data_IF_764067567407
#
_entry.id   IF_764067567407
#
_cell.length_a   1.000
_cell.length_b   1.000
_cell.length_c   1.000
_cell.angle_alpha   90.00
_cell.angle_beta   90.00
_cell.angle_gamma   90.00
#
_symmetry.space_group_name_H-M   'P 1'
#
loop_
_entity.id
_entity.type
_entity.pdbx_description
1 polymer ?
#
# COMPACT_ATOMS: atom_id res chain seq x y z
N UNK A 1 -63.35 32.14 -39.93
CA UNK A 1 -62.95 31.22 -38.26
C UNK A 1 -61.55 30.19 -38.63
N UNK A 2 -60.92 30.50 -37.86
CA UNK A 2 -60.04 29.65 -37.40
C UNK A 2 -59.24 29.40 -36.69
N UNK A 3 -59.54 28.83 -35.35
CA UNK A 3 -59.20 28.72 -34.14
C UNK A 3 -57.82 27.83 -33.37
N UNK A 4 -57.54 28.74 -33.70
CA UNK A 4 -56.09 28.53 -32.58
C UNK A 4 -56.49 27.75 -31.31
N UNK A 5 -55.75 26.79 -31.24
CA UNK A 5 -55.64 25.83 -29.54
C UNK A 5 -54.52 25.75 -29.08
N UNK A 6 -55.08 26.41 -27.77
CA UNK A 6 -53.60 26.36 -26.94
C UNK A 6 -52.44 25.16 -27.03
N UNK A 7 -51.45 25.55 -26.62
CA UNK A 7 -50.48 24.71 -26.72
C UNK A 7 -50.65 23.92 -24.96
N UNK A 8 -50.48 22.92 -24.81
CA UNK A 8 -50.35 21.98 -23.48
C UNK A 8 -48.81 22.06 -23.32
N UNK A 9 -48.95 22.71 -22.05
CA UNK A 9 -47.43 23.04 -21.34
C UNK A 9 -46.84 20.92 -21.13
N UNK A 10 -45.87 20.74 -21.66
CA UNK A 10 -44.90 19.70 -21.63
C UNK A 10 -44.64 19.82 -20.34
N UNK A 11 -44.97 18.47 -19.70
CA UNK A 11 -44.57 18.01 -18.31
C UNK A 11 -43.31 17.71 -18.00
N UNK A 12 -42.65 18.04 -16.82
CA UNK A 12 -41.61 18.08 -17.00
C UNK A 12 -40.52 16.99 -16.65
N UNK A 13 -39.86 16.39 -17.90
CA UNK A 13 -39.16 15.08 -18.05
C UNK A 13 -38.18 15.48 -16.67
N UNK A 14 -37.64 16.78 -16.46
CA UNK A 14 -36.68 17.34 -15.43
C UNK A 14 -36.10 16.63 -14.00
N UNK A 15 -37.24 15.92 -13.31
CA UNK A 15 -37.17 15.03 -11.80
C UNK A 15 -36.46 13.91 -12.02
N UNK A 16 -36.80 12.99 -12.47
CA UNK A 16 -36.20 11.49 -12.20
C UNK A 16 -34.68 11.89 -12.58
N UNK A 17 -34.31 12.29 -13.74
CA UNK A 17 -33.00 11.70 -14.87
C UNK A 17 -32.04 13.02 -13.53
N UNK A 18 -32.69 13.92 -13.50
CA UNK A 18 -31.81 14.62 -12.23
C UNK A 18 -31.19 14.10 -10.84
N UNK A 19 -32.17 12.93 -10.16
CA UNK A 19 -31.75 12.40 -9.42
C UNK A 19 -30.97 11.46 -9.64
N UNK A 20 -30.72 10.43 -10.64
CA UNK A 20 -30.28 9.47 -11.04
C UNK A 20 -28.48 10.28 -11.30
N UNK A 21 -28.42 11.50 -11.88
CA UNK A 21 -27.40 12.21 -12.14
C UNK A 21 -26.82 12.58 -11.18
N UNK A 22 -27.47 13.19 -10.37
CA UNK A 22 -26.53 13.24 -8.57
C UNK A 22 -26.11 12.39 -8.08
N UNK A 23 -26.74 11.23 -8.27
CA UNK A 23 -26.40 9.88 -7.22
C UNK A 23 -24.96 9.56 -7.92
N UNK A 24 -25.19 9.40 -9.40
CA UNK A 24 -23.89 9.25 -10.28
C UNK A 24 -22.70 10.28 -9.81
N UNK A 25 -23.19 11.50 -9.49
CA UNK A 25 -22.09 12.60 -9.36
C UNK A 25 -21.70 12.29 -7.99
N UNK A 26 -22.12 11.46 -7.03
CA UNK A 26 -22.22 11.60 -5.55
C UNK A 26 -20.94 10.16 -5.60
N UNK A 27 -21.35 9.30 -5.99
CA UNK A 27 -20.46 8.38 -6.44
C UNK A 27 -18.94 8.13 -7.09
N UNK A 28 -18.60 8.94 -8.15
CA UNK A 28 -17.93 10.07 -8.62
C UNK A 28 -16.68 10.42 -7.97
N UNK A 29 -17.53 11.48 -7.27
CA UNK A 29 -16.87 11.86 -5.83
C UNK A 29 -16.37 10.86 -4.97
N UNK A 30 -16.95 10.24 -4.57
CA UNK A 30 -16.45 9.12 -3.25
C UNK A 30 -15.11 8.48 -3.55
N UNK A 31 -15.48 7.61 -5.49
CA UNK A 31 -14.50 6.96 -6.39
C UNK A 31 -13.38 8.17 -6.16
N UNK A 32 -13.16 8.81 -6.61
CA UNK A 32 -12.15 10.24 -6.99
C UNK A 32 -11.28 10.08 -5.38
N UNK A 33 -12.37 10.54 -3.47
CA UNK A 33 -11.47 10.18 -3.24
C UNK A 33 -10.57 9.10 -2.24
N UNK A 34 -11.25 7.89 -2.98
CA UNK A 34 -11.01 6.55 -2.10
C UNK A 34 -9.64 6.11 -3.40
N UNK A 35 -9.89 6.57 -4.38
CA UNK A 35 -8.04 6.42 -5.18
C UNK A 35 -7.27 7.45 -4.87
N UNK A 36 -7.59 8.90 -4.21
CA UNK A 36 -6.43 9.26 -3.52
C UNK A 36 -5.93 9.45 -2.49
N UNK A 37 -6.63 8.77 -1.63
CA UNK A 37 -6.94 7.65 -0.40
C UNK A 37 -5.66 6.95 -0.58
N UNK A 38 -5.65 5.59 -1.67
CA UNK A 38 -4.65 4.78 -1.98
C UNK A 38 -3.85 5.21 -2.59
N UNK A 39 -3.76 6.49 -3.31
CA UNK A 39 -2.42 7.08 -3.97
C UNK A 39 -1.20 7.36 -2.92
N UNK A 40 -2.14 8.13 -2.35
CA UNK A 40 -1.03 9.08 -1.18
C UNK A 40 -0.97 8.07 0.38
N UNK A 41 -1.90 7.64 0.89
CA UNK A 41 -2.24 6.55 2.16
C UNK A 41 -0.94 5.52 2.20
N UNK A 42 -0.20 5.37 1.01
CA UNK A 42 0.93 4.39 0.68
C UNK A 42 2.25 4.97 1.23
N UNK A 43 2.22 6.31 0.96
CA UNK A 43 3.47 6.92 1.31
C UNK A 43 3.62 7.24 3.35
N UNK A 44 2.74 6.73 3.75
CA UNK A 44 3.11 7.03 5.06
C UNK A 44 4.27 4.95 5.52
N UNK A 45 3.53 3.96 5.02
CA UNK A 45 4.07 3.04 4.96
C UNK A 45 5.34 2.73 5.21
N UNK A 46 6.30 3.39 4.12
CA UNK A 46 7.92 3.18 4.88
C UNK A 46 8.35 4.69 5.23
N UNK A 47 7.47 5.16 6.42
CA UNK A 47 7.85 6.06 6.86
C UNK A 47 7.97 6.47 8.39
N UNK A 48 6.46 5.20 8.45
CA UNK A 48 6.68 4.60 10.24
C UNK A 48 6.79 3.95 10.37
N UNK A 49 7.65 3.74 12.02
CA UNK A 49 8.32 2.52 12.09
C UNK A 49 8.32 1.25 12.57
N UNK A 50 6.93 1.51 13.24
CA UNK A 50 6.10 0.13 13.86
C UNK A 50 5.75 -0.98 12.37
N UNK A 51 6.27 -2.30 12.56
CA UNK A 51 5.42 -3.28 11.70
C UNK A 51 4.34 -3.33 11.70
N UNK A 52 3.62 -3.12 12.57
CA UNK A 52 2.27 -3.68 12.61
C UNK A 52 1.48 -2.90 12.42
N UNK A 53 1.85 -1.38 12.25
CA UNK A 53 0.92 -0.20 11.82
C UNK A 53 1.66 -0.09 10.20
N UNK A 54 2.55 -0.55 9.92
CA UNK A 54 3.01 -0.41 8.47
C UNK A 54 2.02 -1.89 8.07
N UNK A 55 1.62 -2.92 8.56
CA UNK A 55 1.00 -3.86 8.14
C UNK A 55 -0.54 -3.74 8.11
N UNK A 56 -1.08 -2.73 8.94
CA UNK A 56 -2.28 -2.07 8.78
C UNK A 56 -2.30 -0.79 7.89
N UNK A 57 -1.84 0.19 7.62
CA UNK A 57 -1.55 0.84 6.67
C UNK A 57 -2.50 -0.06 4.94
N UNK A 58 -1.29 -0.98 4.95
CA UNK A 58 -1.32 -2.18 3.68
C UNK A 58 -3.10 -2.58 3.71
N UNK A 59 -3.12 -3.01 4.70
CA UNK A 59 -4.62 -4.07 4.53
C UNK A 59 -5.92 -2.58 4.65
N UNK A 60 -5.76 -1.54 5.21
CA UNK A 60 -6.63 -0.24 4.72
C UNK A 60 -6.64 0.26 3.44
N UNK A 61 -5.16 0.00 2.75
CA UNK A 61 -5.20 0.60 1.57
C UNK A 61 -5.91 -0.12 0.74
N UNK A 62 -5.39 -2.14 0.47
CA UNK A 62 -6.40 -2.69 -0.20
C UNK A 62 -7.77 -2.20 0.11
N UNK A 63 -8.43 -2.59 1.20
CA UNK A 63 -10.11 -2.29 1.43
C UNK A 63 -10.36 -0.96 0.93
N UNK A 64 -9.61 0.59 0.72
CA UNK A 64 -10.33 1.27 -0.14
C UNK A 64 -9.95 0.87 -1.13
N UNK A 65 -8.82 0.02 -2.04
CA UNK A 65 -9.00 -0.31 -3.34
C UNK A 65 -10.06 -1.02 -3.68
N UNK A 66 -10.51 -1.52 -3.08
CA UNK A 66 -11.69 -2.74 -3.15
C UNK A 66 -13.27 -1.65 -3.48
N UNK A 67 -13.08 -0.41 -2.22
CA UNK A 67 -14.71 0.46 -2.15
C UNK A 67 -14.26 1.11 -3.44
N UNK A 68 -13.31 1.86 -4.04
CA UNK A 68 -12.94 2.49 -4.99
C UNK A 68 -13.40 1.69 -6.43
N UNK A 69 -12.70 0.57 -6.66
CA UNK A 69 -13.25 -0.25 -7.46
C UNK A 69 -15.07 -0.51 -7.90
N UNK A 70 -15.95 -0.69 -6.64
CA UNK A 70 -17.24 -0.78 -6.83
C UNK A 70 -17.80 0.42 -6.67
N UNK A 71 -17.31 1.56 -6.19
CA UNK A 71 -17.88 2.97 -6.74
C UNK A 71 -17.69 3.05 -8.13
N UNK A 72 -16.27 2.68 -8.83
CA UNK A 72 -16.71 3.31 -10.48
C UNK A 72 -17.24 2.40 -11.18
N UNK A 73 -17.34 1.03 -10.81
CA UNK A 73 -18.37 -0.19 -11.47
C UNK A 73 -19.49 0.24 -11.28
N UNK A 74 -19.99 0.63 -10.14
CA UNK A 74 -20.95 1.02 -10.01
C UNK A 74 -21.73 1.96 -10.58
N UNK A 75 -20.78 3.00 -10.65
CA UNK A 75 -20.87 4.24 -11.05
C UNK A 75 -20.55 4.31 -12.58
N UNK A 76 -20.03 3.25 -13.43
CA UNK A 76 -20.61 2.94 -14.66
C UNK A 76 -21.67 2.78 -15.51
N UNK A 77 -22.41 2.00 -14.30
CA UNK A 77 -23.60 1.44 -14.92
C UNK A 77 -24.86 2.57 -14.47
N UNK A 78 -24.50 3.82 -14.27
CA UNK A 78 -25.24 4.63 -13.94
C UNK A 78 -25.03 6.14 -15.13
N UNK A 79 -25.71 6.46 -15.75
CA UNK A 79 -25.55 8.24 -16.76
C UNK A 79 -24.95 9.11 -15.73
N UNK A 80 -24.03 9.56 -16.20
CA UNK A 80 -23.39 10.67 -15.80
C UNK A 80 -21.93 10.48 -14.98
N UNK A 81 -21.50 9.27 -15.07
CA UNK A 81 -20.36 9.20 -13.72
C UNK A 81 -19.60 9.56 -14.81
N UNK A 82 -19.28 9.08 -16.17
CA UNK A 82 -18.15 10.20 -16.95
C UNK A 82 -17.31 8.52 -16.98
N UNK A 83 -16.57 8.83 -18.03
CA UNK A 83 -15.53 7.26 -18.66
C UNK A 83 -14.26 7.38 -18.57
N UNK A 84 -14.00 8.64 -17.94
CA UNK A 84 -12.34 9.21 -17.42
C UNK A 84 -12.24 8.49 -16.19
N UNK A 85 -11.15 8.24 -16.02
CA UNK A 85 -10.48 8.38 -14.26
C UNK A 85 -9.85 9.16 -13.52
N UNK A 86 -9.60 10.30 -13.93
CA UNK A 86 -9.25 11.69 -13.55
C UNK A 86 -10.24 12.11 -12.63
N UNK A 87 -9.23 12.65 -11.65
CA UNK A 87 -9.75 13.03 -10.53
C UNK A 87 -8.97 14.50 -10.18
N UNK A 88 -10.68 15.11 -9.48
CA UNK A 88 -10.63 16.70 -9.61
C UNK A 88 -9.33 16.90 -8.73
N UNK A 89 -8.72 18.52 -9.92
CA UNK A 89 -7.63 18.98 -9.15
C UNK A 89 -8.16 19.25 -7.08
N UNK A 90 -9.06 19.67 -7.12
CA UNK A 90 -9.40 20.29 -5.41
C UNK A 90 -9.55 18.81 -4.49
N UNK A 91 -9.68 17.43 -4.67
CA UNK A 91 -9.85 16.54 -4.27
C UNK A 91 -7.87 16.04 -4.26
N UNK A 92 -7.58 16.18 -5.46
CA UNK A 92 -5.78 15.69 -5.47
C UNK A 92 -4.87 16.72 -4.40
N UNK A 93 -5.53 18.11 -4.74
CA UNK A 93 -4.78 18.97 -4.04
C UNK A 93 -4.43 18.94 -2.70
N UNK A 94 -5.44 17.90 -2.00
CA UNK A 94 -5.46 18.26 -0.90
C UNK A 94 -5.10 17.06 -0.12
N UNK A 95 -4.51 15.82 -1.20
CA UNK A 95 -4.54 14.47 -0.77
C UNK A 95 -2.57 14.71 -1.30
N UNK A 96 -2.30 15.35 -2.07
CA UNK A 96 -1.12 15.90 -2.32
C UNK A 96 -0.87 16.94 -0.60
N UNK A 97 -1.35 17.43 -0.65
CA UNK A 97 -1.05 18.15 0.92
C UNK A 97 -0.68 17.39 1.93
N UNK A 98 -1.99 16.21 1.95
CA UNK A 98 -1.79 15.57 3.40
C UNK A 98 -0.80 14.22 2.76
N UNK A 99 0.24 14.59 2.02
CA UNK A 99 1.51 13.30 2.12
C UNK A 99 2.61 14.38 3.30
N UNK A 100 2.45 15.61 3.38
CA UNK A 100 3.60 16.49 3.84
C UNK A 100 4.79 16.81 3.26
N UNK A 101 5.74 16.45 3.70
CA UNK A 101 7.06 16.77 3.45
C UNK A 101 8.25 15.36 3.93
N UNK A 102 9.21 15.21 3.48
CA UNK A 102 9.80 13.90 3.61
C UNK A 102 10.47 14.25 5.54
N UNK A 103 10.99 15.21 6.19
CA UNK A 103 11.02 15.62 7.57
C UNK A 103 9.38 15.92 8.63
N UNK A 104 8.62 15.77 8.02
CA UNK A 104 7.60 15.83 8.87
C UNK A 104 7.13 14.22 9.51
N UNK A 105 6.74 14.20 11.02
CA UNK A 105 6.87 13.12 12.02
C UNK A 105 5.65 12.27 10.88
N UNK A 106 5.49 11.12 10.38
CA UNK A 106 4.26 10.57 9.92
C UNK A 106 3.79 10.00 10.66
N UNK A 107 3.20 10.20 12.25
CA UNK A 107 2.22 10.04 12.76
C UNK A 107 1.77 10.95 12.72
N UNK A 108 2.13 12.07 12.60
CA UNK A 108 1.50 13.56 12.65
C UNK A 108 0.67 13.25 10.93
N UNK A 109 1.11 12.71 10.29
CA UNK A 109 0.37 12.73 8.59
C UNK A 109 -0.38 11.60 8.49
N UNK A 110 -0.27 10.45 9.76
CA UNK A 110 -1.02 9.51 9.68
C UNK A 110 -2.24 10.05 10.43
N UNK A 111 -2.35 11.25 11.51
CA UNK A 111 -2.93 11.82 11.91
C UNK A 111 -4.12 12.64 11.12
N UNK A 112 -3.52 13.50 10.08
CA UNK A 112 -4.32 13.79 8.79
C UNK A 112 -4.78 13.41 8.56
N UNK A 113 -4.55 11.54 7.76
CA UNK A 113 -5.70 10.35 6.95
C UNK A 113 -6.24 10.32 7.82
N UNK A 114 -6.38 9.87 9.03
CA UNK A 114 -6.79 8.95 9.85
C UNK A 114 -7.92 9.72 10.75
N UNK A 115 -7.94 10.97 11.36
CA UNK A 115 -8.83 12.02 12.28
C UNK A 115 -9.69 13.17 11.29
N UNK A 116 -8.80 13.17 9.89
CA UNK A 116 -9.84 14.61 9.16
C UNK A 116 -10.06 13.33 7.88
N UNK A 117 -9.16 13.05 7.11
CA UNK A 117 -10.13 13.07 6.05
C UNK A 117 -10.85 12.00 5.57
N UNK A 118 -10.43 10.55 6.60
CA UNK A 118 -11.49 9.41 6.48
C UNK A 118 -12.44 9.23 7.31
N UNK A 119 -12.39 10.35 8.42
CA UNK A 119 -13.68 10.61 9.00
C UNK A 119 -14.72 11.72 7.78
N UNK A 120 -14.00 12.32 7.67
CA UNK A 120 -14.57 13.64 5.99
C UNK A 120 -15.48 12.64 5.07
N UNK A 121 -14.42 11.64 4.63
CA UNK A 121 -15.22 10.32 3.83
C UNK A 121 -16.16 9.32 4.26
N UNK A 122 -16.09 8.83 5.32
CA UNK A 122 -17.23 8.04 6.65
C UNK A 122 -18.29 9.41 6.72
N UNK A 123 -18.23 10.36 6.84
CA UNK A 123 -19.44 11.89 6.91
C UNK A 123 -20.19 11.41 5.55
N UNK A 124 -19.28 11.45 4.69
CA UNK A 124 -19.47 10.98 2.87
C UNK A 124 -20.51 10.09 2.39
N UNK A 125 -20.01 9.18 3.35
CA UNK A 125 -20.71 7.72 2.60
C UNK A 125 -21.83 7.37 3.74
N UNK A 126 -22.04 8.26 4.60
CA UNK A 126 -23.25 8.16 5.45
C UNK A 126 -24.59 9.52 5.20
N UNK A 127 -23.66 10.37 4.13
CA UNK A 127 -25.06 11.42 3.94
C UNK A 127 -25.39 10.84 2.12
N UNK A 128 -24.57 10.24 1.20
CA UNK A 128 -24.98 9.11 0.36
C UNK A 128 -26.22 8.30 0.54
N UNK A 129 -25.94 7.46 2.04
CA UNK A 129 -27.07 6.83 2.31
C UNK A 129 -28.38 7.41 2.63
N UNK A 130 -28.62 8.50 3.79
CA UNK A 130 -29.00 9.35 3.70
C UNK A 130 -29.92 10.11 2.54
N UNK A 131 -29.77 10.33 1.40
CA UNK A 131 -30.10 11.07 0.21
C UNK A 131 -29.98 10.16 -0.89
N UNK A 132 -29.83 8.83 -1.05
CA UNK A 132 -30.21 7.81 -2.01
C UNK A 132 -31.87 7.21 -1.49
N UNK A 133 -31.87 6.84 -2.68
CA UNK A 133 -33.75 5.92 -2.82
C UNK A 133 -33.18 4.80 -2.23
N UNK A 134 -34.00 3.78 -1.50
CA UNK A 134 -33.49 2.66 -0.75
C UNK A 134 -33.80 1.59 -1.58
N UNK A 135 -35.02 1.71 -1.99
CA UNK A 135 -35.37 0.69 -3.18
C UNK A 135 -34.12 1.07 -4.58
N UNK A 136 -34.64 1.88 -5.21
CA UNK A 136 -34.50 1.98 -6.49
C UNK A 136 -32.53 2.13 -6.56
N UNK A 137 -31.71 2.11 -5.56
CA UNK A 137 -30.15 2.14 -5.54
C UNK A 137 -29.95 1.77 -4.17
N UNK A 138 -30.54 0.19 -4.17
CA UNK A 138 -30.75 -0.89 -3.48
C UNK A 138 -29.24 -1.19 -3.31
N UNK A 139 -28.41 -1.48 -4.66
CA UNK A 139 -27.32 -2.18 -4.99
C UNK A 139 -26.12 -1.32 -4.38
N UNK A 140 -25.92 -0.02 -4.56
CA UNK A 140 -25.12 0.95 -3.72
C UNK A 140 -25.13 1.06 -2.28
N UNK A 141 -26.62 1.49 -1.96
CA UNK A 141 -26.73 1.26 -0.43
C UNK A 141 -26.04 0.18 0.05
N UNK A 142 -26.33 -1.48 -0.44
CA UNK A 142 -25.78 -2.43 0.40
C UNK A 142 -24.41 -2.06 0.69
N UNK A 143 -23.59 -1.80 -0.51
CA UNK A 143 -22.27 -1.67 -0.30
C UNK A 143 -21.80 -0.62 0.46
N UNK A 144 -22.04 0.78 0.70
CA UNK A 144 -21.74 1.61 0.98
C UNK A 144 -22.29 1.14 2.82
N UNK A 145 -23.45 0.94 3.19
CA UNK A 145 -23.32 -0.05 4.38
C UNK A 145 -21.89 -0.73 5.07
N UNK A 146 -21.57 -1.56 3.91
CA UNK A 146 -20.06 -2.19 4.03
C UNK A 146 -19.04 -1.33 4.73
N UNK A 147 -18.62 -0.27 3.31
CA UNK A 147 -18.01 0.51 3.15
C UNK A 147 -17.44 1.58 4.74
N UNK A 148 -19.14 1.99 5.34
CA UNK A 148 -18.94 2.31 6.80
C UNK A 148 -18.45 1.82 7.62
N UNK A 149 -18.69 0.06 7.83
CA UNK A 149 -18.36 -0.77 8.91
C UNK A 149 -16.98 -0.78 8.79
N UNK A 150 -16.71 -0.97 7.62
CA UNK A 150 -14.82 -0.96 7.20
C UNK A 150 -14.36 0.56 8.15
N UNK A 151 -14.71 1.89 7.70
CA UNK A 151 -14.14 3.05 7.63
C UNK A 151 -14.43 3.10 9.64
N UNK A 152 -15.32 2.38 9.97
CA UNK A 152 -15.74 2.68 11.74
C UNK A 152 -14.36 2.07 12.15
N UNK A 153 -13.76 0.66 11.22
CA UNK A 153 -13.37 -0.31 11.95
C UNK A 153 -11.54 0.38 12.05
N UNK A 154 -11.49 1.16 10.70
CA UNK A 154 -10.62 1.71 10.79
C UNK A 154 -9.96 2.74 11.42
N UNK A 155 -10.78 3.45 11.97
CA UNK A 155 -10.79 4.32 12.85
C UNK A 155 -9.87 4.06 14.27
N UNK A 156 -11.33 2.44 14.79
CA UNK A 156 -11.06 1.95 16.07
C UNK A 156 -9.24 1.50 16.14
N UNK A 157 -8.80 1.22 14.87
CA UNK A 157 -7.74 0.00 14.86
C UNK A 157 -6.60 0.91 14.59
N UNK A 158 -6.63 2.13 14.08
CA UNK A 158 -5.69 2.88 13.76
C UNK A 158 -5.63 4.13 15.17
N UNK A 159 -6.48 4.03 16.18
CA UNK A 159 -6.28 4.66 17.27
C UNK A 159 -5.71 4.44 18.13
N UNK A 160 -5.07 3.34 18.71
CA UNK A 160 -3.74 3.09 19.59
C UNK A 160 -2.49 3.90 19.09
N UNK A 161 -2.54 3.57 17.95
CA UNK A 161 -1.09 4.30 16.80
C UNK A 161 -1.15 5.81 17.30
N UNK A 162 -1.95 6.72 17.23
CA UNK A 162 -2.19 7.79 16.93
C UNK A 162 -2.16 8.16 18.98
N UNK A 163 -2.65 7.66 20.01
CA UNK A 163 -2.70 7.88 21.49
C UNK A 163 -1.68 8.84 21.66
N UNK A 164 -1.73 9.89 22.25
CA UNK A 164 -0.77 10.63 22.40
C UNK A 164 -0.20 11.64 21.68
N UNK A 165 -0.53 11.50 20.10
CA UNK A 165 0.73 12.40 18.80
C UNK A 165 -0.16 13.72 18.80
N UNK A 166 0.47 15.15 19.09
CA UNK A 166 -0.14 15.90 18.86
C UNK A 166 -0.02 16.46 17.64
N UNK A 167 -1.18 16.03 16.86
CA UNK A 167 -1.39 16.76 15.41
C UNK A 167 -2.43 18.03 15.55
N UNK A 168 -3.01 18.79 16.12
CA UNK A 168 -3.69 19.91 16.13
C UNK A 168 -3.61 21.05 15.19
N UNK A 169 -2.05 21.33 14.75
CA UNK A 169 -2.08 22.49 13.68
C UNK A 169 -2.03 22.02 12.34
N UNK A 170 -1.67 20.49 12.00
CA UNK A 170 -2.08 19.78 10.93
C UNK A 170 -2.82 19.15 10.72
N UNK A 171 -3.72 19.06 11.69
CA UNK A 171 -5.50 18.52 11.79
C UNK A 171 -6.01 20.08 11.57
N UNK A 172 -5.79 21.25 11.86
CA UNK A 172 -6.51 22.04 11.48
C UNK A 172 -5.92 22.64 10.34
N UNK A 173 -5.26 22.43 9.77
CA UNK A 173 -4.65 23.09 7.98
C UNK A 173 -5.38 21.94 7.11
N UNK A 174 -5.41 21.18 7.20
CA UNK A 174 -6.49 19.81 6.55
C UNK A 174 -7.74 20.16 7.08
N UNK A 175 -8.70 20.46 7.90
CA UNK A 175 -9.88 20.82 7.88
C UNK A 175 -10.41 22.11 6.84
N UNK A 176 -9.25 22.75 7.40
CA UNK A 176 -9.42 24.19 6.13
C UNK A 176 -10.04 23.84 5.12
N UNK A 177 -8.74 23.27 4.41
CA UNK A 177 -8.86 22.71 3.26
C UNK A 177 -10.20 21.88 3.05
N UNK A 178 -10.52 20.87 3.72
CA UNK A 178 -11.71 20.29 3.49
C UNK A 178 -12.80 21.07 3.75
N UNK A 179 -13.02 21.85 4.49
CA UNK A 179 -13.99 23.07 4.58
C UNK A 179 -14.53 23.83 3.73
N UNK A 180 -13.09 24.26 2.65
CA UNK A 180 -13.44 24.94 1.32
C UNK A 180 -13.83 24.29 0.48
N UNK A 181 -14.15 23.34 0.06
CA UNK A 181 -15.03 21.89 -0.39
C UNK A 181 -16.28 22.16 0.33
N UNK A 182 -16.45 22.32 1.48
CA UNK A 182 -17.70 21.93 1.72
C UNK A 182 -17.99 20.40 1.87
N UNK A 183 -16.76 19.81 3.31
CA UNK A 183 -16.69 18.11 2.84
C UNK A 183 -16.57 17.92 1.34
N UNK A 184 -16.42 16.32 1.34
CA UNK A 184 -16.17 15.46 -0.21
C UNK A 184 -17.14 15.44 -1.22
N UNK A 185 -18.47 15.52 -0.79
CA UNK A 185 -19.90 15.76 -1.57
C UNK A 185 -20.26 17.32 -2.00
N UNK A 186 -19.46 18.04 -1.55
CA UNK A 186 -20.38 19.51 -0.88
C UNK A 186 -21.20 19.60 -0.26
N UNK A 187 -21.41 18.62 0.67
CA UNK A 187 -22.80 18.25 1.37
C UNK A 187 -22.93 18.91 2.90
N UNK A 188 -21.54 19.94 3.13
CA UNK A 188 -21.89 20.73 4.20
C UNK A 188 -21.32 22.39 3.96
N UNK A 189 -21.71 22.94 4.96
CA UNK A 189 -21.50 24.49 4.63
C UNK A 189 -20.27 25.12 4.50
N UNK A 190 -19.75 25.61 3.30
CA UNK A 190 -18.46 25.28 2.52
C UNK A 190 -17.99 27.20 3.35
N UNK A 191 -16.81 26.71 3.43
CA UNK A 191 -16.38 27.54 4.70
C UNK A 191 -14.80 28.22 3.57
N UNK A 192 -14.71 29.54 3.09
CA UNK A 192 -13.74 29.90 2.09
C UNK A 192 -11.95 29.59 2.72
N UNK A 193 -11.09 29.42 2.39
CA UNK A 193 -9.49 28.96 2.89
C UNK A 193 -9.24 30.47 3.94
N UNK A 194 -8.25 30.59 4.25
CA UNK A 194 -8.11 32.22 5.58
C UNK A 194 -7.13 32.34 4.11
N UNK A 195 -6.99 33.98 4.10
CA UNK A 195 -6.39 34.74 3.28
C UNK A 195 -5.09 34.01 3.48
N UNK A 196 -4.17 33.86 4.73
CA UNK A 196 -3.02 33.73 4.70
C UNK A 196 -2.49 31.77 4.61
N UNK A 197 -3.50 30.99 4.28
CA UNK A 197 -3.19 29.36 4.12
C UNK A 197 -2.40 29.15 2.89
N UNK A 198 -1.82 28.48 3.51
CA UNK A 198 -0.59 27.87 2.19
C UNK A 198 -0.14 26.56 1.75
N UNK A 199 -0.97 26.26 0.85
CA UNK A 199 -0.54 24.80 0.18
C UNK A 199 1.14 24.38 0.08
N UNK A 200 1.31 23.38 1.46
CA UNK A 200 2.87 23.29 1.69
C UNK A 200 2.91 22.56 0.48
N UNK A 201 2.59 21.56 -0.43
CA UNK A 201 3.07 20.87 -1.54
C UNK A 201 3.38 20.89 -2.44
N UNK A 202 3.08 22.86 -2.54
CA UNK A 202 3.02 23.39 -3.93
C UNK A 202 4.75 24.59 -3.42
N UNK A 203 5.21 24.48 -2.35
CA UNK A 203 6.29 25.09 -1.87
C UNK A 203 7.54 24.08 -1.73
N UNK A 204 7.50 22.83 -0.83
CA UNK A 204 7.33 22.04 -0.63
C UNK A 204 6.90 20.59 -1.15
N UNK A 205 7.47 19.98 -2.52
CA UNK A 205 6.67 18.85 -3.15
C UNK A 205 7.42 17.65 -2.46
N UNK A 206 6.41 16.71 -2.44
CA UNK A 206 7.31 15.74 -1.77
C UNK A 206 8.13 14.60 -2.37
N UNK A 207 8.73 14.08 -1.51
CA UNK A 207 10.24 13.77 -1.84
C UNK A 207 10.17 12.02 -1.32
N UNK A 208 10.63 10.75 -1.52
CA UNK A 208 10.86 9.30 -0.78
C UNK A 208 11.69 9.90 0.50
N UNK A 209 11.99 9.69 1.35
CA UNK A 209 13.07 9.69 2.34
C UNK A 209 13.84 8.88 1.66
N UNK A 210 15.13 8.91 1.79
CA UNK A 210 16.04 8.33 1.78
C UNK A 210 16.06 7.09 2.12
N UNK A 211 15.48 6.62 3.43
CA UNK A 211 15.18 5.43 3.93
C UNK A 211 14.43 5.05 4.38
N UNK A 212 13.88 3.98 5.02
CA UNK A 212 12.51 3.71 5.57
C UNK A 212 12.48 3.95 7.06
N UNK A 213 12.06 3.84 7.57
CA UNK A 213 11.66 4.11 9.46
C UNK A 213 11.91 2.22 9.45
N UNK A 214 12.79 1.92 10.54
CA UNK A 214 12.30 0.52 11.23
C UNK A 214 11.81 1.17 13.19
N UNK A 215 11.71 1.78 12.99
CA UNK A 215 11.03 2.64 14.31
C UNK A 215 12.61 2.04 15.81
N UNK A 216 11.99 0.87 16.75
CA UNK A 216 12.62 0.49 17.37
C UNK A 216 13.47 -0.42 17.18
N UNK A 217 13.22 -1.39 16.18
CA UNK A 217 13.93 -2.45 15.35
C UNK A 217 15.46 -1.79 15.19
N UNK A 218 16.25 -3.33 15.06
CA UNK A 218 17.47 -2.63 14.75
C UNK A 218 17.79 -3.03 13.43
N UNK A 219 18.62 -2.87 12.57
CA UNK A 219 18.66 -2.62 11.51
C UNK A 219 19.89 -2.73 10.79
N UNK A 220 20.17 -3.72 9.25
CA UNK A 220 21.38 -4.12 8.54
C UNK A 220 21.20 -3.95 7.01
N UNK A 221 22.27 -3.63 6.29
CA UNK A 221 22.20 -3.88 4.99
C UNK A 221 21.95 -5.16 4.28
N UNK A 222 22.20 -6.61 5.11
CA UNK A 222 21.30 -7.47 5.05
C UNK A 222 21.40 -8.18 5.79
N UNK A 223 20.14 -9.51 5.75
CA UNK A 223 20.00 -10.30 6.88
C UNK A 223 20.62 -11.61 5.74
N UNK A 224 20.93 -11.95 4.69
CA UNK A 224 21.88 -12.83 4.43
C UNK A 224 23.04 -12.64 3.63
N UNK A 225 24.05 -14.23 4.10
CA UNK A 225 24.74 -13.99 3.77
C UNK A 225 25.57 -15.74 3.39
N UNK A 226 27.12 -15.86 3.56
CA UNK A 226 27.39 -17.24 2.99
C UNK A 226 28.16 -17.55 4.64
N UNK A 227 27.89 -16.41 5.83
CA UNK A 227 28.96 -16.43 6.96
C UNK A 227 27.95 -16.77 8.15
N UNK A 228 27.36 -18.25 8.53
CA UNK A 228 26.44 -18.39 10.00
C UNK A 228 26.97 -17.54 10.95
N UNK A 229 28.24 -16.94 11.65
CA UNK A 229 28.25 -16.03 12.09
C UNK A 229 28.02 -14.90 12.16
N UNK A 230 27.43 -14.20 11.03
CA UNK A 230 27.09 -12.72 10.64
C UNK A 230 25.62 -12.40 10.42
N UNK A 231 25.10 -13.18 9.88
CA UNK A 231 23.72 -13.39 9.42
C UNK A 231 23.13 -14.79 9.52
N UNK A 232 21.25 -14.46 9.66
CA UNK A 232 20.49 -15.59 10.39
C UNK A 232 20.46 -15.92 9.00
N UNK A 233 20.35 -15.70 7.52
CA UNK A 233 20.11 -16.43 6.43
C UNK A 233 21.00 -17.03 5.51
N UNK A 234 21.67 -18.03 6.07
CA UNK A 234 23.13 -18.64 4.96
C UNK A 234 22.44 -19.34 3.92
N UNK A 235 22.82 -18.17 2.70
CA UNK A 235 22.14 -18.99 1.28
C UNK A 235 22.07 -20.46 0.90
N UNK A 236 23.82 -20.56 1.20
CA UNK A 236 23.72 -22.15 1.10
C UNK A 236 23.25 -23.27 2.03
N UNK A 237 22.63 -22.98 2.76
CA UNK A 237 21.61 -24.01 3.82
C UNK A 237 20.59 -23.72 3.48
N UNK A 238 19.83 -23.07 2.50
CA UNK A 238 18.43 -23.24 1.90
C UNK A 238 18.07 -24.40 1.03
N UNK A 239 19.27 -24.41 0.29
CA UNK A 239 19.22 -25.69 -0.53
C UNK A 239 20.48 -26.70 -0.16
N UNK A 240 20.74 -26.96 0.36
CA UNK A 240 21.82 -27.77 1.16
C UNK A 240 20.98 -29.15 1.57
N UNK A 241 20.73 -30.33 0.84
CA UNK A 241 19.69 -31.48 1.35
C UNK A 241 20.35 -31.65 2.60
N UNK A 242 21.36 -31.63 3.23
CA UNK A 242 21.67 -31.91 4.60
C UNK A 242 21.30 -31.15 5.61
N UNK A 243 21.20 -29.85 5.45
CA UNK A 243 19.90 -28.53 6.45
C UNK A 243 18.98 -29.21 7.42
N UNK A 244 19.60 -29.27 8.21
CA UNK A 244 18.19 -29.83 9.04
C UNK A 244 16.75 -28.95 8.64
N UNK A 245 15.25 -29.50 8.42
CA UNK A 245 14.29 -28.89 8.06
C UNK A 245 13.94 -27.97 9.15
N UNK A 246 14.44 -28.11 10.60
CA UNK A 246 13.81 -26.96 11.75
C UNK A 246 14.71 -26.40 11.72
N UNK A 247 15.89 -25.96 10.91
CA UNK A 247 16.73 -24.49 10.61
C UNK A 247 15.96 -24.09 9.51
N UNK A 248 15.76 -25.21 8.38
CA UNK A 248 15.06 -24.35 7.23
C UNK A 248 13.80 -23.35 7.35
N UNK A 249 13.13 -24.14 8.51
CA UNK A 249 11.47 -23.60 9.48
C UNK A 249 11.83 -22.18 9.57
N UNK A 250 12.97 -21.89 10.69
CA UNK A 250 13.30 -20.69 11.18
C UNK A 250 13.99 -19.82 10.18
N UNK A 251 14.72 -20.20 9.48
CA UNK A 251 15.23 -19.16 8.16
C UNK A 251 14.56 -18.58 7.09
N UNK A 252 13.29 -19.72 6.88
CA UNK A 252 12.47 -19.35 6.11
C UNK A 252 10.70 -17.60 6.97
N UNK A 253 11.00 -18.58 7.76
CA UNK A 253 10.05 -16.84 8.79
C UNK A 253 11.15 -15.51 8.87
N UNK A 254 12.67 -15.78 9.16
CA UNK A 254 13.41 -14.65 9.25
C UNK A 254 13.00 -14.24 7.64
N UNK A 255 12.73 -14.90 6.52
CA UNK A 255 12.98 -14.45 5.20
C UNK A 255 11.33 -13.99 4.96
N UNK A 256 10.49 -14.88 5.57
CA UNK A 256 9.17 -13.98 4.96
C UNK A 256 9.37 -12.61 6.01
N UNK A 257 9.56 -12.53 7.11
CA UNK A 257 9.34 -10.93 7.74
C UNK A 257 10.23 -10.07 7.04
N UNK A 258 11.18 -10.49 6.38
CA UNK A 258 11.98 -9.48 5.46
C UNK A 258 11.50 -9.18 4.25
N UNK A 259 10.07 -9.88 3.96
CA UNK A 259 9.58 -9.24 2.73
C UNK A 259 8.69 -7.73 3.34
N UNK A 260 8.95 -7.62 4.42
CA UNK A 260 8.96 -5.99 4.57
C UNK A 260 9.58 -5.12 3.20
N UNK A 261 10.76 -5.52 3.51
CA UNK A 261 11.54 -4.41 2.48
C UNK A 261 10.79 -4.44 0.94
N UNK A 262 10.05 -5.27 0.32
CA UNK A 262 9.32 -5.28 -0.66
C UNK A 262 7.93 -4.85 -0.27
N UNK A 263 7.40 -4.30 0.27
CA UNK A 263 6.03 -3.86 1.07
C UNK A 263 6.39 -2.12 1.12
N UNK A 264 8.11 -1.82 1.64
CA UNK A 264 8.40 -0.27 1.92
C UNK A 264 8.78 -0.21 -0.17
N UNK A 265 9.54 -0.89 -0.75
CA UNK A 265 9.85 -0.30 -1.99
C UNK A 265 8.20 0.01 -3.03
N UNK A 266 7.82 -1.62 -2.98
CA UNK A 266 6.17 -0.82 -3.80
C UNK A 266 5.52 0.16 -3.59
N UNK A 267 5.16 0.19 -2.08
CA UNK A 267 4.45 1.19 -1.72
C UNK A 267 4.94 2.84 -2.40
N UNK A 268 6.41 2.99 -3.02
CA UNK A 268 6.37 3.98 -3.05
C UNK A 268 6.16 4.15 -4.90
N UNK A 269 5.59 2.92 -5.57
CA UNK A 269 4.91 3.25 -7.22
C UNK A 269 4.08 4.01 -7.29
N UNK A 270 3.03 3.95 -6.38
CA UNK A 270 1.83 4.88 -6.19
C UNK A 270 1.81 6.07 -6.36
N UNK A 271 2.53 7.11 -5.52
CA UNK A 271 2.36 8.08 -5.92
C UNK A 271 3.55 9.09 -7.36
N UNK A 272 4.44 7.94 -7.49
CA UNK A 272 4.93 8.07 -8.51
C UNK A 272 4.45 7.93 -10.06
N UNK A 273 3.29 7.20 -9.87
CA UNK A 273 2.56 6.62 -11.04
C UNK A 273 0.85 7.69 -11.30
N UNK A 274 0.79 8.85 -10.55
CA UNK A 274 -0.44 9.29 -10.33
C UNK A 274 -1.63 9.13 -11.75
N UNK A 275 -1.10 8.63 -12.78
CA UNK A 275 -2.12 8.55 -14.29
C UNK A 275 -1.94 7.43 -14.39
N UNK A 276 -1.57 6.49 -13.52
CA UNK A 276 -1.62 5.12 -14.14
C UNK A 276 -3.50 5.02 -14.11
N UNK A 277 -3.66 4.15 -14.82
CA UNK A 277 -4.93 2.89 -14.97
C UNK A 277 -5.53 2.79 -13.67
N UNK A 278 -6.72 2.89 -13.01
CA UNK A 278 -6.89 2.57 -12.01
C UNK A 278 -7.04 1.13 -11.38
N UNK A 279 -7.25 0.39 -12.34
CA UNK A 279 -6.82 -1.23 -12.14
C UNK A 279 -5.55 -1.51 -11.93
N UNK A 280 -4.41 -0.86 -12.52
CA UNK A 280 -2.94 -0.94 -12.09
C UNK A 280 -3.01 -0.56 -10.18
N UNK A 281 -3.02 0.54 -9.97
CA UNK A 281 -3.15 0.98 -8.52
C UNK A 281 -3.91 0.01 -7.78
N UNK A 282 -5.58 -0.81 -8.49
CA UNK A 282 -6.34 -2.25 -7.35
C UNK A 282 -5.13 -2.65 -7.05
N UNK A 283 -4.54 -3.60 -8.34
CA UNK A 283 -4.02 -4.84 -8.31
C UNK A 283 -2.38 -4.60 -7.14
N UNK A 284 -1.80 -3.21 -7.38
CA UNK A 284 -0.67 -3.10 -7.11
C UNK A 284 -0.98 -2.78 -4.89
N UNK A 285 -2.61 -2.45 -5.14
CA UNK A 285 -3.14 -2.67 -3.46
C UNK A 285 -2.85 -3.77 -3.26
N UNK A 286 -3.44 -4.78 -4.43
CA UNK A 286 -3.42 -6.52 -3.82
C UNK A 286 -2.39 -6.74 -3.27
N UNK A 287 -1.26 -6.49 -4.50
CA UNK A 287 0.10 -7.14 -4.05
C UNK A 287 0.54 -6.76 -2.99
N UNK A 288 1.05 -5.35 -2.50
CA UNK A 288 1.20 -4.90 -1.25
C UNK A 288 0.82 -5.36 -0.05
N UNK A 289 -0.63 -5.63 -0.01
CA UNK A 289 -1.32 -5.86 0.98
C UNK A 289 -0.92 -7.63 0.88
N UNK A 290 -0.43 -7.96 0.10
CA UNK A 290 0.01 -9.86 -0.18
C UNK A 290 1.53 -10.00 0.29
N UNK A 291 2.74 -9.00 0.30
CA UNK A 291 3.59 -8.86 0.51
C UNK A 291 3.54 -8.34 2.26
N UNK A 292 2.46 -7.57 2.70
CA UNK A 292 2.72 -7.39 3.81
C UNK A 292 1.79 -8.43 4.83
N UNK A 293 1.24 -9.49 4.33
CA UNK A 293 0.90 -10.21 4.92
C UNK A 293 1.82 -11.41 5.05
N UNK A 294 2.92 -11.79 3.98
CA UNK A 294 4.07 -12.68 4.15
C UNK A 294 4.84 -12.07 5.07
N UNK A 295 5.07 -10.86 5.20
CA UNK A 295 6.07 -10.33 6.37
C UNK A 295 5.06 -10.46 7.77
N UNK A 296 4.13 -10.46 7.84
CA UNK A 296 3.44 -10.87 9.32
C UNK A 296 3.39 -12.24 9.75
N UNK A 297 3.74 -13.22 8.49
CA UNK A 297 3.99 -14.70 8.65
C UNK A 297 4.66 -14.83 9.50
N UNK A 298 6.42 -14.22 9.51
CA UNK A 298 7.46 -14.26 9.45
C UNK A 298 7.52 -14.03 11.08
N UNK A 299 7.18 -12.67 10.78
CA UNK A 299 6.73 -11.61 12.08
C UNK A 299 6.30 -12.12 13.49
N UNK A 300 4.94 -12.87 13.19
CA UNK A 300 3.88 -13.42 14.75
C UNK A 300 4.84 -15.21 14.63
N UNK A 301 5.29 -15.91 13.44
CA UNK A 301 6.01 -16.98 14.14
C UNK A 301 7.32 -17.18 14.72
N UNK A 302 8.15 -15.97 14.48
CA UNK A 302 9.35 -16.04 14.88
C UNK A 302 9.20 -16.51 16.36
N UNK A 303 8.64 -15.22 17.44
CA UNK A 303 8.29 -15.60 18.85
C UNK A 303 8.00 -16.79 19.22
N UNK A 304 6.76 -17.29 18.33
CA UNK A 304 6.63 -18.75 18.99
C UNK A 304 8.20 -19.42 18.98
N UNK A 305 8.99 -19.80 18.24
CA UNK A 305 9.72 -20.51 18.12
C UNK A 305 11.24 -19.58 18.82
N UNK A 306 10.73 -19.19 19.84
CA UNK A 306 11.46 -18.92 20.88
C UNK A 306 12.91 -17.48 20.53
N UNK A 307 12.43 -16.84 19.04
CA UNK A 307 12.80 -15.77 18.84
C UNK A 307 12.70 -14.65 19.15
N UNK A 308 13.35 -14.10 19.78
CA UNK A 308 13.38 -12.91 20.32
C UNK A 308 13.73 -11.73 18.91
N UNK A 309 12.39 -10.93 18.45
CA UNK A 309 12.56 -10.39 17.26
C UNK A 309 13.40 -8.82 17.50
N UNK A 310 13.90 -8.78 18.89
CA UNK A 310 15.10 -7.48 18.70
C UNK A 310 16.62 -7.65 19.08
N UNK A 311 16.48 -8.77 18.32
CA UNK A 311 17.39 -9.79 17.68
C UNK A 311 17.74 -9.81 16.28
N UNK A 312 16.63 -10.02 15.78
CA UNK A 312 16.43 -9.38 14.20
C UNK A 312 16.55 -8.57 13.49
N UNK A 313 18.10 -8.44 12.62
CA UNK A 313 18.27 -7.41 12.18
C UNK A 313 17.44 -7.30 10.59
N UNK A 314 16.55 -5.82 10.71
CA UNK A 314 15.77 -5.63 9.34
C UNK A 314 16.54 -5.04 8.47
N UNK A 315 16.51 -5.52 6.94
CA UNK A 315 16.96 -5.34 6.26
C UNK A 315 16.98 -3.77 5.67
N UNK A 316 17.70 -2.55 5.13
CA UNK A 316 16.75 -1.73 4.26
C UNK A 316 17.75 -1.52 3.21
N UNK A 317 18.74 -2.62 2.80
CA UNK A 317 19.55 -2.03 1.29
C UNK A 317 19.07 -2.36 -0.36
N UNK A 318 17.85 -3.26 0.06
CA UNK A 318 16.75 -3.15 -1.38
C UNK A 318 16.36 -1.49 -1.24
N UNK A 319 15.06 -1.11 -0.37
CA UNK A 319 14.92 0.11 -0.51
C UNK A 319 16.24 1.48 -0.87
N UNK A 320 17.04 1.51 -0.02
CA UNK A 320 17.97 2.49 -0.46
C UNK A 320 18.36 2.16 -1.32
N UNK A 321 18.70 0.99 -2.09
CA UNK A 321 19.06 0.71 -3.59
C UNK A 321 17.81 1.30 -5.15
N UNK A 322 16.46 0.70 -4.50
CA UNK A 322 15.73 0.68 -5.48
C UNK A 322 15.19 2.11 -5.46
N UNK A 323 14.77 3.20 -4.39
CA UNK A 323 14.47 4.48 -4.24
C UNK A 323 14.74 5.05 -5.25
N UNK A 324 16.28 4.71 -5.75
CA UNK A 324 17.00 5.51 -6.74
C UNK A 324 16.92 5.56 -7.82
N UNK A 325 15.55 4.16 -8.24
CA UNK A 325 15.56 4.18 -9.42
C UNK A 325 13.83 4.62 -9.57
N UNK A 326 13.74 5.28 -11.03
CA UNK A 326 12.22 5.65 -11.14
C UNK A 326 11.16 3.86 -11.18
N UNK A 327 10.10 4.37 -11.16
CA UNK A 327 9.15 3.38 -10.70
C UNK A 327 9.01 1.76 -11.83
N UNK A 328 8.84 2.17 -13.07
CA UNK A 328 8.99 1.08 -13.77
C UNK A 328 10.23 0.29 -13.67
N UNK A 329 11.35 0.95 -13.50
CA UNK A 329 12.40 0.18 -13.13
C UNK A 329 12.27 -0.99 -11.41
N UNK A 330 12.24 0.30 -10.34
CA UNK A 330 11.28 -0.56 -9.53
C UNK A 330 11.23 -2.08 -9.13
N UNK A 331 9.19 -1.64 -10.20
CA UNK A 331 8.69 -2.76 -10.27
C UNK A 331 9.59 -4.03 -11.27
N UNK A 332 9.97 -3.58 -12.22
CA UNK A 332 10.60 -4.74 -12.67
C UNK A 332 11.70 -5.08 -12.20
N UNK A 333 12.28 -4.96 -10.89
CA UNK A 333 13.12 -5.46 -10.05
C UNK A 333 12.23 -6.46 -9.12
N UNK A 334 10.94 -6.01 -8.62
CA UNK A 334 10.37 -6.65 -7.97
C UNK A 334 9.77 -8.04 -8.94
N UNK A 335 9.48 -7.65 -9.66
CA UNK A 335 8.16 -8.59 -9.88
C UNK A 335 9.10 -9.64 -10.89
N UNK A 336 9.97 -8.98 -12.17
CA UNK A 336 10.77 -9.86 -12.81
C UNK A 336 11.98 -10.45 -12.45
N UNK A 337 12.54 -9.82 -11.23
CA UNK A 337 13.79 -10.99 -10.56
C UNK A 337 13.98 -10.82 -9.38
N UNK A 338 13.44 -10.57 -8.32
CA UNK A 338 13.20 -11.09 -7.28
C UNK A 338 12.14 -12.02 -6.98
N UNK A 339 10.85 -11.76 -7.25
CA UNK A 339 10.21 -12.80 -7.12
C UNK A 339 10.14 -14.15 -8.07
N UNK A 340 10.31 -13.83 -9.39
CA UNK A 340 10.42 -14.59 -10.19
C UNK A 340 11.52 -15.57 -10.15
N UNK A 341 12.70 -15.13 -9.57
CA UNK A 341 13.91 -15.56 -9.38
C UNK A 341 13.81 -16.00 -7.74
N UNK A 342 13.03 -16.40 -7.10
CA UNK A 342 12.62 -16.85 -5.51
C UNK A 342 12.14 -18.00 -5.82
N UNK A 343 11.30 -18.19 -7.23
CA UNK A 343 10.61 -19.86 -7.14
C UNK A 343 11.24 -21.06 -6.76
N UNK A 344 12.74 -21.22 -7.53
CA UNK A 344 13.54 -22.56 -7.36
C UNK A 344 13.61 -22.53 -6.11
N UNK A 345 14.00 -21.91 -4.88
CA UNK A 345 14.21 -21.81 -3.75
C UNK A 345 13.03 -21.57 -2.99
N UNK A 346 12.19 -21.47 -3.28
CA UNK A 346 10.52 -21.57 -2.13
C UNK A 346 10.67 -22.92 -2.32
N UNK A 347 10.85 -23.37 -3.52
CA UNK A 347 9.99 -24.70 -3.70
C UNK A 347 10.97 -25.82 -2.80
N UNK A 348 12.42 -25.71 -3.06
CA UNK A 348 13.30 -26.78 -2.16
C UNK A 348 13.12 -26.49 -0.40
N UNK A 349 12.78 -25.02 -0.08
CA UNK A 349 11.92 -24.79 0.84
C UNK A 349 10.80 -25.19 1.41
N UNK A 350 9.81 -25.34 0.82
CA UNK A 350 8.66 -25.84 1.19
C UNK A 350 8.61 -27.49 1.34
N UNK A 351 9.34 -28.04 0.45
CA UNK A 351 9.71 -29.75 0.66
C UNK A 351 9.99 -30.33 1.93
N UNK A 352 11.35 -29.15 2.61
CA UNK A 352 11.97 -29.17 3.64
C UNK A 352 11.14 -28.95 4.71
N UNK A 353 10.19 -27.88 4.92
CA UNK A 353 9.46 -27.52 5.58
C UNK A 353 8.24 -28.71 6.18
N UNK A 354 7.87 -29.61 4.73
CA UNK A 354 6.86 -30.62 5.01
C UNK A 354 7.41 -32.08 5.65
N UNK A 355 8.48 -32.18 5.68
CA UNK A 355 9.56 -33.38 6.40
C UNK A 355 8.71 -33.22 8.14
N UNK A 356 8.50 -31.74 8.68
CA UNK A 356 8.52 -31.59 10.00
C UNK A 356 6.94 -32.05 10.42
N UNK A 357 6.26 -32.33 9.35
CA UNK A 357 4.65 -32.17 9.24
C UNK A 357 4.09 -30.85 10.06
N UNK A 358 4.69 -29.59 9.81
CA UNK A 358 4.35 -28.67 10.45
C UNK A 358 3.37 -27.96 9.10
N UNK A 359 1.67 -28.42 9.92
CA UNK A 359 0.87 -28.37 8.83
C UNK A 359 0.47 -25.78 8.78
N UNK A 360 0.73 -25.81 9.84
CA UNK A 360 0.86 -23.94 9.53
C UNK A 360 1.67 -23.62 8.63
N UNK A 361 3.32 -24.04 9.26
CA UNK A 361 3.89 -23.77 8.13
C UNK A 361 3.28 -24.07 6.98
N UNK A 362 3.66 -24.86 6.03
CA UNK A 362 3.25 -25.48 5.11
C UNK A 362 1.78 -24.79 4.51
N UNK A 363 0.65 -24.35 5.17
CA UNK A 363 -0.10 -23.73 5.02
C UNK A 363 0.25 -22.39 4.45
N UNK A 364 1.24 -21.66 5.39
CA UNK A 364 1.64 -19.89 4.91
C UNK A 364 2.46 -20.08 3.64
N UNK A 365 3.42 -20.90 3.53
CA UNK A 365 4.03 -21.21 2.82
C UNK A 365 3.31 -21.75 1.09
N UNK A 366 2.12 -22.45 1.10
CA UNK A 366 1.35 -22.75 -0.08
C UNK A 366 0.53 -21.23 -0.44
N UNK A 367 0.30 -20.16 0.94
CA UNK A 367 -0.58 -19.35 0.22
C UNK A 367 0.66 -18.25 -0.03
N UNK A 368 2.09 -18.00 0.31
CA UNK A 368 2.85 -16.98 -0.35
C UNK A 368 3.22 -17.67 -1.41
N UNK A 369 3.47 -19.20 -2.43
CA UNK A 369 4.02 -18.92 -3.07
C UNK A 369 2.39 -18.91 -4.34
N UNK A 370 1.77 -18.87 -3.55
CA UNK A 370 0.66 -18.78 -4.64
C UNK A 370 -0.07 -17.37 -4.95
N UNK A 371 0.44 -16.17 -4.06
CA UNK A 371 0.16 -14.93 -4.48
C UNK A 371 1.35 -14.33 -5.07
N UNK A 372 2.85 -15.22 -5.06
CA UNK A 372 3.79 -14.68 -5.84
C UNK A 372 3.82 -15.23 -7.27
N UNK A 373 2.99 -16.42 -7.77
CA UNK A 373 2.87 -16.32 -9.09
C UNK A 373 1.65 -15.31 -9.92
N UNK A 374 0.78 -14.84 -8.82
CA UNK A 374 0.01 -13.86 -8.87
C UNK A 374 1.01 -12.32 -8.96
N UNK A 375 1.59 -12.33 -8.09
CA UNK A 375 2.59 -10.99 -8.48
C UNK A 375 3.25 -10.91 -9.31
N UNK A 376 4.10 -12.17 -9.90
CA UNK A 376 4.30 -12.06 -11.50
C UNK A 376 3.26 -11.98 -13.01
N UNK A 377 2.80 -12.55 -12.80
CA UNK A 377 1.44 -12.25 -13.46
C UNK A 377 1.16 -11.23 -13.55
N UNK A 378 0.94 -10.01 -12.29
CA UNK A 378 0.84 -8.71 -12.64
C UNK A 378 1.93 -7.86 -13.29
N UNK A 379 3.28 -8.22 -12.83
CA UNK A 379 4.62 -8.02 -13.77
C UNK A 379 4.47 -7.99 -15.22
N UNK A 380 3.73 -9.07 -15.50
CA UNK A 380 3.74 -9.37 -17.38
C UNK A 380 2.90 -8.36 -17.70
N UNK A 381 1.39 -8.01 -16.69
CA UNK A 381 0.14 -7.36 -17.51
C UNK A 381 0.47 -5.79 -16.73
N UNK A 382 1.38 -5.14 -15.73
CA UNK A 382 1.53 -4.03 -15.85
C UNK A 382 2.83 -3.46 -15.84
N UNK A 383 4.03 -3.98 -15.94
CA UNK A 383 5.46 -3.39 -16.04
C UNK A 383 5.25 -2.60 -17.91
N UNK A 384 4.53 -3.38 -18.52
CA UNK A 384 4.68 -2.49 -19.89
C UNK A 384 3.46 -1.17 -19.94
N UNK A 385 2.77 -0.94 -19.03
CA UNK A 385 1.95 0.21 -18.46
C UNK A 385 2.77 1.18 -17.86
N UNK A 386 3.60 0.72 -16.80
CA UNK A 386 4.08 1.65 -16.20
C UNK A 386 5.58 2.03 -16.58
N UNK A 387 5.85 1.06 -17.93
CA UNK A 387 6.99 1.76 -18.57
C UNK A 387 6.54 2.51 -19.59
N UNK A 388 5.38 2.52 -20.18
CA UNK A 388 4.68 3.49 -21.33
C UNK A 388 4.38 5.11 -20.23
N UNK A 389 3.81 4.85 -19.25
CA UNK A 389 3.89 6.20 -18.61
C UNK A 389 4.97 6.51 -17.75
N UNK A 390 6.14 6.48 -18.12
CA UNK A 390 7.42 6.62 -18.01
C UNK A 390 8.45 6.74 -19.37
N UNK A 391 7.63 6.84 -20.53
CA UNK A 391 8.25 7.01 -21.46
C UNK A 391 9.06 6.30 -22.23
N UNK A 392 9.17 5.07 -21.86
CA UNK A 392 9.62 3.66 -22.29
C UNK A 392 9.42 2.92 -23.25
N UNK A 393 9.90 2.87 -24.45
CA UNK A 393 9.89 2.09 -25.54
C UNK A 393 10.45 0.94 -26.03
N UNK A 394 11.48 0.30 -25.43
CA UNK A 394 12.27 -0.65 -25.50
C UNK A 394 11.23 -2.20 -25.35
N UNK A 395 11.23 -3.16 -25.77
CA UNK A 395 10.80 -4.43 -25.61
C UNK A 395 10.69 -4.25 -23.76
N UNK A 396 9.79 -5.30 -23.33
CA UNK A 396 10.48 -5.37 -22.24
C UNK A 396 11.32 -6.44 -21.47
N UNK A 397 11.07 -7.36 -22.51
CA UNK A 397 12.43 -8.51 -21.67
C UNK A 397 13.92 -7.65 -22.00
N UNK A 398 13.74 -6.82 -23.18
CA UNK A 398 15.41 -5.94 -23.07
C UNK A 398 15.09 -4.53 -22.15
N UNK A 399 14.27 -4.18 -21.62
CA UNK A 399 14.66 -3.15 -20.46
C UNK A 399 14.53 -4.09 -18.83
N UNK A 400 13.60 -5.13 -18.82
CA UNK A 400 14.09 -5.88 -17.68
C UNK A 400 15.65 -6.26 -17.63
N UNK A 401 16.14 -6.89 -18.68
CA UNK A 401 17.59 -6.93 -18.57
C UNK A 401 18.72 -6.21 -18.46
N UNK A 402 18.10 -4.42 -18.99
CA UNK A 402 19.39 -3.54 -18.59
C UNK A 402 18.78 -2.96 -17.40
N UNK A 403 17.55 -3.01 -16.62
CA UNK A 403 17.22 -2.70 -15.21
C UNK A 403 18.44 -4.08 -14.13
N UNK A 404 18.30 -5.01 -14.65
CA UNK A 404 19.37 -5.97 -13.86
C UNK A 404 20.87 -5.25 -13.55
N UNK A 405 21.09 -5.05 -14.94
CA UNK A 405 22.27 -4.63 -14.90
C UNK A 405 22.43 -3.48 -14.04
N UNK A 406 21.48 -2.20 -14.58
CA UNK A 406 21.48 -1.02 -13.68
C UNK A 406 21.75 -1.19 -12.36
N UNK A 407 20.97 -1.97 -11.47
CA UNK A 407 20.29 -2.44 -10.37
C UNK A 407 22.46 -2.94 -9.62
N UNK A 408 22.89 -3.69 -10.29
CA UNK A 408 23.95 -4.48 -10.28
C UNK A 408 24.59 -2.80 -9.77
N UNK A 409 24.68 -2.02 -10.50
CA UNK A 409 25.48 -0.75 -10.65
C UNK A 409 24.95 -0.09 -9.25
N UNK A 410 24.31 -0.10 -9.64
CA UNK A 410 23.39 0.58 -7.97
C UNK A 410 23.45 0.23 -6.68
N UNK A 411 23.46 -1.26 -6.38
CA UNK A 411 23.49 -2.03 -5.52
C UNK A 411 25.45 -1.75 -4.48
N UNK A 412 26.46 -1.47 -6.13
CA UNK A 412 27.80 -1.18 -5.41
C UNK A 412 27.79 0.36 -5.03
N UNK A 413 26.51 1.31 -5.67
CA UNK A 413 26.97 2.66 -4.83
C UNK A 413 25.92 2.78 -3.70
N UNK A 414 24.78 2.39 -3.48
CA UNK A 414 23.91 2.76 -2.64
C UNK A 414 23.73 1.26 -1.83
N UNK A 415 23.87 -0.35 -2.16
CA UNK A 415 23.71 -0.75 -1.40
C UNK A 415 25.39 -1.39 -0.35
N UNK A 416 24.85 -2.03 0.22
CA UNK A 416 25.83 -1.92 2.11
C UNK A 416 26.22 -0.87 2.55
N UNK A 417 25.02 0.20 2.92
CA UNK A 417 25.41 1.48 3.76
C UNK A 417 24.91 1.43 4.87
N UNK A 418 24.21 0.03 5.50
CA UNK A 418 23.45 0.44 6.43
C UNK A 418 23.93 -0.79 7.70
N UNK A 419 24.82 -0.48 8.38
CA UNK A 419 25.76 -1.17 9.32
C UNK A 419 24.98 -1.98 10.00
N UNK A 420 25.38 -3.49 10.43
CA UNK A 420 24.37 -3.60 11.95
C UNK A 420 24.67 -3.01 13.29
N UNK A 421 23.49 -2.93 13.37
CA UNK A 421 22.90 -1.73 14.89
C UNK A 421 23.04 -2.62 16.16
N UNK A 422 23.14 -3.81 15.73
CA UNK A 422 23.81 -4.85 16.91
C UNK A 422 24.99 -5.41 16.72
N UNK A 423 25.76 -5.49 18.08
CA UNK A 423 26.73 -6.54 18.05
C UNK A 423 26.77 -8.11 17.53
N UNK A 424 27.66 -8.17 17.18
CA UNK A 424 27.49 -9.86 16.71
C UNK A 424 26.80 -10.89 18.17
N UNK A 425 27.22 -10.37 19.37
CA UNK A 425 26.77 -11.21 20.17
C UNK A 425 25.33 -11.16 20.25
N UNK A 426 24.96 -10.07 20.62
CA UNK A 426 23.40 -10.24 20.34
C UNK A 426 22.63 -10.48 19.30
N UNK A 427 23.13 -10.16 17.96
CA UNK A 427 22.56 -10.66 16.33
C UNK A 427 22.09 -11.83 16.33
N UNK A 428 20.54 -12.16 16.00
CA UNK A 428 19.97 -13.33 15.57
C UNK A 428 21.21 -14.29 14.36
N UNK A 429 22.35 -15.15 14.43
CA UNK A 429 22.80 -15.71 13.18
C UNK A 429 22.61 -17.16 12.96
N UNK A 430 23.10 -17.59 12.03
CA UNK A 430 23.16 -18.72 11.39
C UNK A 430 23.19 -19.82 12.29
N UNK A 431 24.40 -19.76 13.24
CA UNK A 431 24.95 -20.61 14.34
C UNK A 431 23.56 -20.71 15.56
N UNK A 432 22.95 -19.45 15.40
CA UNK A 432 21.79 -18.88 17.09
C UNK A 432 20.57 -19.78 16.15
N UNK A 433 20.34 -20.11 14.92
CA UNK A 433 19.47 -20.44 14.32
C UNK A 433 19.79 -22.20 14.76
N UNK A 434 20.95 -22.56 14.26
CA UNK A 434 21.04 -24.09 14.50
C UNK A 434 20.72 -24.45 16.09
N UNK A 435 21.22 -23.61 17.18
CA UNK A 435 21.12 -23.57 18.47
C UNK A 435 19.46 -23.76 18.87
N UNK A 436 18.55 -22.82 18.22
CA UNK A 436 17.59 -22.64 18.71
C UNK A 436 16.50 -23.81 17.87
N UNK A 437 17.42 -24.35 17.18
CA UNK A 437 16.37 -25.32 16.02
C UNK A 437 16.85 -27.09 16.88
N UNK A 438 18.12 -26.91 18.08
CA UNK A 438 17.99 -27.89 18.70
C UNK A 438 18.88 -28.75 17.71
N UNK A 439 19.94 -28.08 16.87
CA UNK A 439 21.05 -28.93 16.09
C UNK A 439 22.40 -28.55 16.27
N UNK A 440 23.15 -29.21 16.75
CA UNK A 440 24.61 -29.40 17.31
C UNK A 440 25.43 -29.72 16.27
#
# INVERSE_FOLDING_TARGET
MSTSAPATPARPAAGRMAAVSEMARLLRLLFEVEREFLRTVTTLIYRVGEPELKYLLCQHAWESAGHARFLRERGRELSSFGTTESVRDSVRRIFNEATGTSAQDPLVLTAGFYQILKPALLSAYRHYLKVTDPLADWPSKKLVEEFIADEDRHAREIAPYLAGIDAREWSLHLTQALDDLGGWLGQETRLPLAANYVWQHTQTPFSHPATCNRGKYPTCSSAFSQDPTETPIVRSWLVDPKTDARVIRLMVYVWLMLEMDAVDYLATVFVDTPNAPFDLHHDLARHLWDESRHSQFGFRQLPKLGVDLMTVEHSLDLYNILVQMPPHERYAMMTMEFEAGSFPTKALVMDRVRELNDFEADTLLAFDRNDEQNHVRYGHRWLPEIMALCGETRPTDQFVKATQEKFKEFAVIYGNRTPHALPPERRLTGEKILRLAGVS
#
